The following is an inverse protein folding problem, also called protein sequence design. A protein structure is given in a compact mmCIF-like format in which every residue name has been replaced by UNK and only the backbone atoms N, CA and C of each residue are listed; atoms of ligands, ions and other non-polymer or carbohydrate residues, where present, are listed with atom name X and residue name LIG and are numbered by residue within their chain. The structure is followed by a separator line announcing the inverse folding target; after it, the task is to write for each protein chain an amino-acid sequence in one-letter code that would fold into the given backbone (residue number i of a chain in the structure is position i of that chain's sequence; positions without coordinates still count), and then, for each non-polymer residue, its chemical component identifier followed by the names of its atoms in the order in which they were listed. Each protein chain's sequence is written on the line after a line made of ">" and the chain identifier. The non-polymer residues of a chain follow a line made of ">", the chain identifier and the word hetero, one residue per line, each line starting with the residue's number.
data_IF_547452263150
#
_entry.id   IF_547452263150
#
_cell.length_a   1.000
_cell.length_b   1.000
_cell.length_c   1.000
_cell.angle_alpha   90.00
_cell.angle_beta   90.00
_cell.angle_gamma   90.00
#
_symmetry.space_group_name_H-M   'P 1'
#
loop_
_entity.id
_entity.type
_entity.pdbx_description
1 polymer ?
#
# COMPACT_ATOMS: atom_id res chain seq x y z
N UNK A 1 23.70 -46.71 -5.69
CA UNK A 1 22.98 -46.01 -6.87
C UNK A 1 21.69 -45.24 -6.47
N UNK A 2 20.76 -45.72 -5.13
CA UNK A 2 19.24 -45.05 -4.90
C UNK A 2 19.99 -44.03 -3.86
N UNK A 3 21.21 -43.56 -3.36
CA UNK A 3 21.25 -42.33 -2.32
C UNK A 3 22.47 -41.07 -3.05
N UNK A 4 22.58 -41.77 -4.40
CA UNK A 4 22.93 -40.36 -5.14
C UNK A 4 21.62 -39.61 -5.86
N UNK A 5 20.96 -40.75 -6.08
CA UNK A 5 19.25 -40.25 -7.23
C UNK A 5 18.75 -39.47 -5.81
N UNK A 6 18.46 -39.78 -4.77
CA UNK A 6 18.19 -38.71 -3.62
C UNK A 6 18.41 -37.28 -3.05
N UNK A 7 19.96 -37.38 -3.51
CA UNK A 7 20.34 -36.23 -2.99
C UNK A 7 20.04 -35.18 -4.95
N UNK A 8 20.06 -35.73 -5.90
CA UNK A 8 19.46 -34.74 -7.36
C UNK A 8 18.23 -34.57 -6.97
N UNK A 9 17.08 -35.43 -6.53
CA UNK A 9 15.68 -34.91 -6.44
C UNK A 9 15.82 -33.76 -5.14
N UNK A 10 16.32 -33.82 -4.38
CA UNK A 10 16.74 -32.61 -3.03
C UNK A 10 16.96 -31.26 -3.76
N UNK A 11 18.03 -31.29 -4.58
CA UNK A 11 18.36 -30.06 -4.85
C UNK A 11 17.65 -29.48 -6.18
N UNK A 12 16.80 -30.57 -7.06
CA UNK A 12 15.98 -30.08 -8.07
C UNK A 12 14.53 -29.59 -7.64
N UNK A 13 14.50 -29.48 -5.89
CA UNK A 13 13.22 -29.02 -5.22
C UNK A 13 13.55 -27.57 -4.33
N UNK A 14 14.87 -27.11 -4.74
CA UNK A 14 15.61 -26.06 -3.84
C UNK A 14 15.55 -24.85 -5.04
N UNK A 15 15.59 -25.45 -6.60
CA UNK A 15 15.12 -24.41 -7.25
C UNK A 15 13.96 -24.27 -7.77
N UNK A 16 12.76 -24.07 -6.79
CA UNK A 16 11.89 -22.81 -6.61
C UNK A 16 12.14 -22.03 -6.96
N UNK A 17 12.31 -21.10 -8.38
CA UNK A 17 12.06 -20.37 -8.85
C UNK A 17 11.07 -19.65 -8.38
N UNK A 18 11.36 -18.38 -6.86
CA UNK A 18 10.21 -17.66 -6.62
C UNK A 18 10.33 -16.67 -7.56
N UNK A 19 9.27 -16.97 -9.07
CA UNK A 19 8.79 -16.02 -9.78
C UNK A 19 8.50 -15.27 -8.85
N UNK A 20 8.41 -13.67 -8.74
CA UNK A 20 7.77 -13.07 -8.38
C UNK A 20 6.13 -12.66 -8.57
N UNK A 21 5.41 -13.04 -7.16
CA UNK A 21 4.14 -13.19 -7.55
C UNK A 21 3.66 -11.51 -7.54
N UNK A 22 3.30 -11.24 -8.31
CA UNK A 22 2.91 -9.54 -8.89
C UNK A 22 1.45 -9.80 -7.61
N UNK A 23 1.54 -8.47 -7.24
CA UNK A 23 0.31 -7.93 -6.56
C UNK A 23 -0.18 -6.41 -7.03
N UNK A 24 -1.48 -6.48 -7.23
CA UNK A 24 -1.82 -5.25 -7.14
C UNK A 24 -2.73 -4.38 -5.62
N UNK A 25 -2.06 -3.54 -5.16
CA UNK A 25 -2.15 -2.62 -4.13
C UNK A 25 -3.91 -2.12 -4.45
N UNK A 26 -4.50 -2.41 -3.49
CA UNK A 26 -6.11 -1.91 -3.75
C UNK A 26 -6.13 -1.34 -2.21
N UNK A 27 -6.24 -0.08 -2.34
CA UNK A 27 -6.64 1.03 -1.32
C UNK A 27 -8.07 1.00 -1.41
N UNK A 28 -9.33 1.06 -0.27
CA UNK A 28 -10.35 1.11 -0.33
C UNK A 28 -10.91 2.05 0.88
N UNK A 29 -12.25 2.88 0.72
CA UNK A 29 -12.55 3.23 1.73
C UNK A 29 -13.91 2.28 2.97
N UNK A 30 -13.38 2.72 4.06
CA UNK A 30 -14.41 2.16 4.91
C UNK A 30 -15.10 2.73 5.94
N UNK A 31 -16.31 3.06 5.82
CA UNK A 31 -17.01 3.83 7.04
C UNK A 31 -16.99 3.48 8.11
N UNK A 32 -16.52 3.68 8.90
CA UNK A 32 -16.52 3.42 10.87
C UNK A 32 -17.52 3.71 11.37
N UNK A 33 -18.38 5.29 10.93
CA UNK A 33 -18.88 5.92 12.02
C UNK A 33 -19.42 6.68 10.76
N UNK A 34 -21.00 6.27 10.45
CA UNK A 34 -21.87 7.35 9.50
C UNK A 34 -22.41 8.35 10.12
N UNK A 35 -22.05 9.33 9.05
CA UNK A 35 -22.70 10.88 9.21
C UNK A 35 -23.83 10.36 10.79
N UNK A 36 -23.68 12.06 11.60
CA UNK A 36 -25.06 11.37 12.99
C UNK A 36 -24.51 12.42 13.66
N UNK A 37 -25.69 13.04 14.13
CA UNK A 37 -25.60 14.23 15.20
C UNK A 37 -25.40 13.58 16.36
N UNK A 38 -24.61 14.39 17.33
CA UNK A 38 -24.49 14.31 18.71
C UNK A 38 -24.63 15.88 19.50
N UNK A 39 -25.67 15.96 20.30
CA UNK A 39 -26.02 17.16 20.93
C UNK A 39 -25.20 16.87 22.22
N UNK A 40 -24.55 18.16 22.56
CA UNK A 40 -24.01 18.08 24.45
C UNK A 40 -24.52 19.65 24.77
N UNK A 41 -24.43 19.43 26.07
CA UNK A 41 -25.07 20.99 26.92
C UNK A 41 -24.20 21.45 26.87
N UNK A 42 -24.42 23.12 27.35
CA UNK A 42 -22.88 23.57 28.43
C UNK A 42 -22.66 23.01 29.38
N UNK A 43 -21.80 23.59 29.91
CA UNK A 43 -20.71 23.38 31.42
C UNK A 43 -22.21 23.22 32.76
N UNK A 44 -22.63 24.44 32.42
CA UNK A 44 -23.46 24.79 33.99
C UNK A 44 -24.66 23.71 33.81
N UNK A 45 -25.57 23.84 33.11
CA UNK A 45 -26.47 22.18 32.32
C UNK A 45 -26.19 20.99 32.76
N UNK A 46 -24.15 20.58 32.12
CA UNK A 46 -24.30 19.62 32.47
C UNK A 46 -23.89 19.25 34.12
N UNK A 47 -23.72 20.02 35.07
CA UNK A 47 -24.05 19.84 36.48
C UNK A 47 -25.36 19.59 37.00
N UNK A 48 -26.63 19.83 36.34
CA UNK A 48 -27.84 19.57 36.84
C UNK A 48 -28.26 18.58 35.64
N UNK A 49 -27.63 17.14 35.38
CA UNK A 49 -27.77 16.26 34.65
C UNK A 49 -27.73 16.19 33.21
N UNK A 50 -27.52 17.34 32.62
CA UNK A 50 -27.05 17.34 31.26
C UNK A 50 -25.93 16.67 31.32
N UNK A 51 -25.32 16.81 29.74
CA UNK A 51 -23.95 15.45 29.14
C UNK A 51 -23.35 16.98 28.09
N UNK A 52 -21.81 17.17 28.65
CA UNK A 52 -20.87 18.03 28.11
C UNK A 52 -19.77 17.04 27.55
N UNK A 53 -19.92 15.92 27.85
CA UNK A 53 -18.87 15.38 27.08
C UNK A 53 -19.25 13.93 27.18
N UNK A 54 -19.27 13.40 25.36
CA UNK A 54 -19.40 12.11 25.36
C UNK A 54 -18.12 11.26 24.49
N UNK A 55 -18.40 10.28 24.33
CA UNK A 55 -16.94 9.40 23.16
C UNK A 55 -17.91 8.87 22.10
N UNK A 56 -17.12 8.36 21.16
CA UNK A 56 -17.01 7.53 20.07
C UNK A 56 -16.11 6.59 20.03
N UNK A 57 -16.78 5.22 19.92
CA UNK A 57 -15.55 4.05 19.75
C UNK A 57 -15.38 3.86 18.53
N UNK A 58 -14.01 3.69 18.01
CA UNK A 58 -13.88 3.58 17.05
C UNK A 58 -12.79 2.10 16.93
N UNK A 59 -13.40 0.91 16.37
CA UNK A 59 -12.86 -0.22 15.76
C UNK A 59 -12.34 -0.50 14.52
N UNK A 60 -10.72 -0.13 14.22
CA UNK A 60 -10.08 0.01 13.51
C UNK A 60 -9.85 -1.74 12.37
N UNK A 61 -10.48 -1.48 11.39
CA UNK A 61 -10.36 -2.60 10.46
C UNK A 61 -9.24 -2.89 9.97
N UNK A 62 -8.92 -4.70 9.96
CA UNK A 62 -6.95 -4.63 9.48
C UNK A 62 -6.86 -3.96 8.87
N UNK A 63 -5.49 -4.30 8.37
CA UNK A 63 -4.89 -3.28 7.14
C UNK A 63 -5.15 -1.58 6.81
N UNK A 64 -5.75 -0.93 7.98
CA UNK A 64 -5.86 0.22 7.73
C UNK A 64 -4.24 1.11 7.73
N UNK A 65 -4.36 1.84 6.83
CA UNK A 65 -3.25 2.57 6.70
C UNK A 65 -3.13 4.50 6.93
N UNK A 66 -4.53 4.48 7.42
CA UNK A 66 -4.89 5.79 7.94
C UNK A 66 -6.50 6.08 7.59
N UNK A 67 -6.49 6.59 8.77
CA UNK A 67 -8.21 7.05 8.97
C UNK A 67 -8.33 8.42 9.51
N UNK A 68 -9.87 9.06 8.97
CA UNK A 68 -10.14 10.37 8.98
C UNK A 68 -11.47 10.07 9.74
N UNK A 69 -11.46 11.68 11.01
CA UNK A 69 -12.83 11.84 11.30
C UNK A 69 -12.97 13.42 10.91
N UNK A 70 -14.17 13.43 10.03
CA UNK A 70 -14.83 14.78 9.75
C UNK A 70 -15.68 15.45 10.87
N UNK A 71 -16.30 17.13 11.04
CA UNK A 71 -17.14 17.28 11.97
C UNK A 71 -17.40 18.76 11.55
N UNK A 72 -18.61 19.05 11.68
CA UNK A 72 -19.30 20.52 11.49
C UNK A 72 -19.99 20.21 13.14
N UNK A 73 -20.37 21.73 13.05
CA UNK A 73 -21.23 22.10 14.53
C UNK A 73 -21.96 23.22 14.11
N UNK A 74 -23.31 23.33 15.05
CA UNK A 74 -24.00 23.98 14.95
C UNK A 74 -24.76 24.81 16.25
N UNK A 75 -25.39 26.03 16.69
CA UNK A 75 -25.61 26.32 17.86
C UNK A 75 -27.27 25.86 18.07
N UNK A 76 -27.41 25.38 19.17
CA UNK A 76 -28.97 24.48 19.41
C UNK A 76 -28.99 23.18 18.89
N UNK A 77 -30.28 22.78 18.25
CA UNK A 77 -31.04 21.29 17.59
C UNK A 77 -30.94 21.54 15.88
N UNK A 78 -30.97 22.77 15.52
CA UNK A 78 -31.19 22.64 14.06
C UNK A 78 -30.16 22.15 13.24
N UNK A 79 -30.53 21.99 12.09
CA UNK A 79 -29.97 20.90 11.29
C UNK A 79 -28.29 21.24 10.77
N UNK A 80 -27.93 20.52 10.42
CA UNK A 80 -26.32 19.89 9.68
C UNK A 80 -26.40 19.44 8.59
N UNK A 81 -25.49 19.97 7.87
CA UNK A 81 -25.24 19.72 6.38
C UNK A 81 -24.57 18.01 6.49
N UNK A 82 -24.85 17.08 5.81
CA UNK A 82 -23.96 15.91 5.34
C UNK A 82 -22.44 15.83 4.82
N UNK A 83 -21.65 15.68 5.58
CA UNK A 83 -20.26 15.67 5.63
C UNK A 83 -19.36 14.96 4.06
N UNK A 84 -20.58 13.73 3.70
CA UNK A 84 -19.91 12.76 2.52
C UNK A 84 -18.17 12.66 2.49
N UNK A 85 -17.90 12.49 3.80
CA UNK A 85 -16.17 12.16 3.96
C UNK A 85 -15.96 10.63 3.18
N UNK A 86 -16.27 9.68 3.19
CA UNK A 86 -16.36 8.40 2.53
C UNK A 86 -16.26 8.60 0.73
N UNK A 87 -17.26 9.80 0.51
CA UNK A 87 -17.33 9.50 -0.94
C UNK A 87 -16.49 10.29 -1.55
N UNK A 88 -16.18 11.56 -0.72
CA UNK A 88 -14.79 13.14 -0.75
C UNK A 88 -13.82 11.53 -1.28
N UNK A 89 -13.15 11.00 0.20
CA UNK A 89 -11.76 10.26 0.05
C UNK A 89 -12.08 9.06 -1.22
N UNK A 90 -13.40 8.38 -1.40
CA UNK A 90 -13.42 7.68 -2.60
C UNK A 90 -12.90 8.13 -3.82
N UNK A 91 -13.36 9.16 -3.82
CA UNK A 91 -12.97 9.91 -5.43
C UNK A 91 -11.39 9.96 -5.54
N UNK A 92 -10.27 10.53 -4.38
CA UNK A 92 -9.56 10.87 -4.32
C UNK A 92 -9.02 9.27 -4.57
N UNK A 93 -9.06 8.41 -4.30
CA UNK A 93 -8.49 7.18 -4.81
C UNK A 93 -9.21 6.17 -5.99
N UNK A 94 -9.76 6.78 -6.78
CA UNK A 94 -9.67 6.48 -8.22
C UNK A 94 -8.68 7.62 -8.80
N UNK A 95 -8.73 8.25 -8.62
CA UNK A 95 -7.61 9.34 -9.56
C UNK A 95 -6.23 9.18 -9.79
N UNK A 96 -5.95 8.52 -10.87
CA UNK A 96 -4.32 7.77 -11.13
C UNK A 96 -3.44 8.66 -11.81
N UNK A 97 -3.68 9.94 -11.38
CA UNK A 97 -2.74 10.83 -11.77
C UNK A 97 -1.39 11.04 -11.03
N UNK A 98 -1.47 10.49 -9.72
CA UNK A 98 -0.12 9.91 -8.72
C UNK A 98 -0.07 11.14 -8.35
N UNK A 99 -0.66 12.34 -7.67
CA UNK A 99 -0.16 13.71 -7.56
C UNK A 99 -0.59 13.56 -6.14
N UNK A 100 -1.71 12.73 -5.78
CA UNK A 100 -1.93 12.49 -4.25
C UNK A 100 -1.34 12.41 -3.20
N UNK A 101 -0.18 13.02 -2.83
CA UNK A 101 0.70 12.54 -1.91
C UNK A 101 0.62 14.04 -1.47
N UNK A 102 0.20 15.21 -1.83
CA UNK A 102 0.62 16.32 -1.53
C UNK A 102 -0.38 17.44 -0.90
N UNK A 103 -1.84 16.96 -1.39
CA UNK A 103 -2.55 18.02 -1.30
C UNK A 103 -4.26 17.47 -0.79
N UNK A 104 -4.57 17.41 0.52
CA UNK A 104 -6.09 16.67 1.09
C UNK A 104 -6.98 18.01 0.92
N UNK A 105 -6.85 18.76 0.17
CA UNK A 105 -7.36 20.10 0.23
C UNK A 105 -8.80 20.33 -0.61
N UNK A 106 -9.07 19.28 -1.06
CA UNK A 106 -10.03 19.05 -1.97
C UNK A 106 -11.77 19.01 -1.35
N UNK A 107 -11.10 18.02 0.10
CA UNK A 107 -12.13 17.72 0.91
C UNK A 107 -12.76 18.65 1.89
N UNK A 108 -14.01 19.34 1.39
CA UNK A 108 -14.96 20.32 1.60
C UNK A 108 -15.89 19.78 3.27
N UNK A 109 -15.85 20.11 4.44
CA UNK A 109 -16.98 19.78 5.73
C UNK A 109 -18.21 21.25 5.15
N UNK A 110 -19.29 21.39 5.48
CA UNK A 110 -20.06 22.81 5.77
C UNK A 110 -19.25 23.48 7.26
N UNK A 111 -19.42 24.95 6.93
CA UNK A 111 -19.18 26.06 7.79
C UNK A 111 -19.87 25.44 9.58
N UNK A 112 -18.72 25.47 10.35
CA UNK A 112 -19.05 25.07 11.39
C UNK A 112 -19.15 26.73 12.57
N UNK A 113 -20.29 26.47 13.51
CA UNK A 113 -20.32 28.05 14.21
C UNK A 113 -20.11 27.99 15.75
N UNK A 114 -19.77 27.06 15.75
CA UNK A 114 -19.81 27.18 17.38
C UNK A 114 -18.82 25.64 18.12
N UNK A 115 -17.84 26.17 19.04
CA UNK A 115 -16.40 25.89 19.41
C UNK A 115 -16.76 24.18 19.84
N UNK A 116 -15.94 23.18 19.57
CA UNK A 116 -16.11 21.91 20.31
C UNK A 116 -14.71 21.13 20.41
N UNK A 117 -14.09 20.82 21.07
CA UNK A 117 -12.94 19.99 21.49
C UNK A 117 -13.23 18.83 21.06
N UNK A 118 -12.33 17.81 20.68
CA UNK A 118 -11.94 16.85 20.83
C UNK A 118 -10.97 16.16 20.36
N UNK A 119 -10.44 15.17 21.61
CA UNK A 119 -9.36 14.36 21.71
C UNK A 119 -9.34 12.92 21.34
N UNK A 120 -8.58 12.31 20.50
CA UNK A 120 -8.17 11.03 20.80
C UNK A 120 -7.51 10.21 21.39
N UNK A 121 -8.34 8.96 22.15
CA UNK A 121 -7.90 8.83 23.60
C UNK A 121 -7.67 7.05 23.23
N UNK A 122 -6.97 6.37 24.34
CA UNK A 122 -7.46 5.33 24.58
C UNK A 122 -8.72 4.82 25.73
N UNK A 123 -8.76 3.66 25.81
CA UNK A 123 -10.08 3.04 26.63
C UNK A 123 -9.66 3.62 27.91
N UNK A 124 -8.79 3.88 28.75
CA UNK A 124 -8.49 3.92 29.57
C UNK A 124 -8.89 5.81 29.58
N UNK A 125 -8.16 6.27 29.02
CA UNK A 125 -8.14 7.75 29.11
C UNK A 125 -9.12 8.04 28.72
N UNK A 126 -9.95 7.38 27.83
CA UNK A 126 -11.72 7.70 27.50
C UNK A 126 -12.55 7.68 29.28
N UNK A 127 -12.21 6.95 30.35
CA UNK A 127 -12.80 6.73 31.02
C UNK A 127 -12.94 8.02 31.89
N UNK A 128 -11.17 8.51 31.92
CA UNK A 128 -11.31 9.33 32.67
C UNK A 128 -11.37 10.69 31.95
N UNK A 129 -11.44 11.08 30.63
CA UNK A 129 -12.34 11.78 30.32
C UNK A 129 -13.73 12.31 30.31
N UNK A 130 -14.60 10.88 30.30
CA UNK A 130 -15.95 10.75 30.82
C UNK A 130 -16.14 11.11 32.03
N UNK A 131 -15.26 11.16 33.22
CA UNK A 131 -15.47 11.36 34.88
C UNK A 131 -14.76 12.93 34.55
N UNK A 132 -14.68 13.77 33.99
CA UNK A 132 -13.68 14.83 33.87
C UNK A 132 -12.86 15.15 35.41
N UNK A 133 -11.60 13.99 35.21
CA UNK A 133 -10.92 14.16 36.15
C UNK A 133 -10.08 14.99 36.16
N UNK A 134 -9.74 16.02 35.02
CA UNK A 134 -9.20 16.97 34.84
C UNK A 134 -10.03 18.70 35.54
N UNK A 135 -10.84 18.14 35.70
CA UNK A 135 -12.06 19.26 36.27
C UNK A 135 -11.62 19.41 37.92
N UNK A 136 -10.87 18.27 38.81
CA UNK A 136 -10.99 17.97 39.89
C UNK A 136 -9.33 17.87 40.12
N UNK A 137 -8.36 18.29 39.03
CA UNK A 137 -6.85 18.19 39.26
C UNK A 137 -6.70 16.88 39.42
N UNK A 138 -6.78 16.62 38.21
CA UNK A 138 -6.21 15.08 37.49
C UNK A 138 -5.61 15.36 36.11
N UNK A 139 -5.50 14.70 35.57
CA UNK A 139 -5.24 14.39 33.96
C UNK A 139 -5.67 12.87 33.47
N UNK A 140 -5.39 13.35 31.77
CA UNK A 140 -5.50 11.98 31.00
C UNK A 140 -4.56 12.10 29.84
N UNK A 141 -4.35 11.23 29.26
CA UNK A 141 -3.26 11.22 27.91
C UNK A 141 -4.44 11.13 27.24
N UNK A 142 -3.95 11.94 26.00
CA UNK A 142 -4.20 12.19 24.55
C UNK A 142 -2.86 11.81 23.16
N UNK A 143 -3.66 11.17 22.49
CA UNK A 143 -2.82 11.12 20.99
C UNK A 143 -2.89 12.63 20.23
N UNK A 144 -2.05 13.61 20.07
CA UNK A 144 -2.00 14.99 19.39
C UNK A 144 -2.67 14.56 18.24
N UNK A 145 -1.99 14.01 17.29
CA UNK A 145 -2.54 13.78 15.74
C UNK A 145 -3.89 13.58 15.55
N UNK A 146 -4.65 13.04 16.54
CA UNK A 146 -6.11 12.95 16.23
C UNK A 146 -6.87 14.45 17.51
N UNK A 147 -6.47 15.23 17.72
CA UNK A 147 -6.97 16.52 19.15
C UNK A 147 -7.07 17.20 17.94
N UNK A 148 -8.63 17.73 18.03
CA UNK A 148 -8.61 19.38 18.31
C UNK A 148 -9.12 20.18 18.77
N UNK A 149 -8.90 21.46 19.14
CA UNK A 149 -9.13 21.93 20.28
C UNK A 149 -10.12 23.41 20.02
N UNK A 150 -10.91 23.74 20.49
CA UNK A 150 -11.64 25.63 20.40
C UNK A 150 -12.37 25.37 18.43
N UNK A 151 -12.47 24.44 18.08
CA UNK A 151 -12.38 24.20 16.45
C UNK A 151 -13.80 24.05 16.44
N UNK A 152 -14.90 24.67 15.31
CA UNK A 152 -15.88 24.60 15.06
C UNK A 152 -16.00 23.78 13.61
N UNK A 153 -15.60 23.40 12.72
CA UNK A 153 -15.06 22.20 11.71
C UNK A 153 -13.98 21.65 11.16
N UNK A 154 -13.42 20.96 11.28
CA UNK A 154 -12.53 20.03 11.00
C UNK A 154 -12.13 18.72 9.94
N UNK A 155 -11.11 18.21 9.46
CA UNK A 155 -11.39 17.40 8.56
C UNK A 155 -9.64 16.55 9.57
N UNK A 156 -9.62 16.05 10.29
CA UNK A 156 -8.68 15.38 11.16
C UNK A 156 -8.11 13.98 10.36
N UNK A 157 -6.76 13.98 9.97
CA UNK A 157 -6.09 12.72 9.95
C UNK A 157 -5.34 11.64 10.46
N UNK A 158 -5.35 10.83 10.77
CA UNK A 158 -5.08 10.03 11.73
C UNK A 158 -4.46 9.02 10.92
N UNK A 159 -2.56 8.65 10.76
CA UNK A 159 -1.85 7.74 10.24
C UNK A 159 -0.71 7.62 11.31
N UNK A 160 -0.99 8.11 12.54
CA UNK A 160 0.05 6.96 13.15
C UNK A 160 -0.88 5.70 14.21
N UNK A 161 -1.62 5.91 14.57
CA UNK A 161 -2.94 4.75 14.90
C UNK A 161 -4.01 3.78 14.13
N UNK A 162 -2.82 2.91 13.45
CA UNK A 162 -3.53 1.70 12.41
C UNK A 162 -3.95 1.06 12.54
N UNK A 163 -4.47 0.56 14.20
CA UNK A 163 -4.54 -0.83 14.88
C UNK A 163 -5.74 -0.82 15.67
N UNK A 164 -6.09 -1.78 16.46
CA UNK A 164 -6.78 -1.69 17.35
C UNK A 164 -8.26 -0.67 17.83
N UNK A 165 -8.45 -0.64 19.03
CA UNK A 165 -9.61 0.36 19.33
C UNK A 165 -9.18 1.83 19.79
N UNK A 166 -9.51 2.78 19.61
CA UNK A 166 -9.36 3.92 20.15
C UNK A 166 -10.34 4.72 20.31
N UNK A 167 -10.73 5.93 20.62
CA UNK A 167 -12.10 6.80 20.93
C UNK A 167 -11.74 8.12 20.58
N UNK A 168 -12.75 8.56 20.13
CA UNK A 168 -12.69 10.35 19.94
C UNK A 168 -13.72 10.49 21.52
N UNK A 169 -13.12 11.58 22.29
CA UNK A 169 -13.77 12.05 23.29
C UNK A 169 -14.15 13.27 22.75
N UNK A 170 -15.31 13.33 22.54
CA UNK A 170 -16.18 15.26 22.46
C UNK A 170 -16.32 15.87 23.35
N UNK A 171 -16.04 17.02 23.80
CA UNK A 171 -16.02 17.98 24.43
C UNK A 171 -17.14 19.51 24.23
N UNK A 172 -18.20 20.39 24.90
CA UNK A 172 -18.22 21.19 24.67
C UNK A 172 -17.69 22.34 25.66
N UNK A 173 -16.87 23.09 25.09
CA UNK A 173 -16.04 24.32 26.23
C UNK A 173 -16.95 25.27 26.69
N UNK A 174 -17.90 25.82 25.79
CA UNK A 174 -19.10 26.41 26.48
C UNK A 174 -20.21 26.20 27.59
N UNK A 175 -19.77 27.40 28.85
CA UNK A 175 -20.51 27.17 30.21
C UNK A 175 -21.93 27.45 30.13
N UNK A 176 -22.63 28.12 28.95
CA UNK A 176 -23.75 27.99 28.63
C UNK A 176 -24.19 27.50 27.43
N UNK A 177 -24.06 27.60 26.20
CA UNK A 177 -24.47 27.18 24.86
C UNK A 177 -24.41 26.10 24.80
N UNK A 178 -25.36 25.09 24.29
CA UNK A 178 -25.67 23.64 23.69
C UNK A 178 -25.08 23.81 22.80
N UNK A 179 -24.76 22.45 22.07
CA UNK A 179 -23.80 22.36 20.77
C UNK A 179 -24.83 21.37 20.06
N UNK A 180 -24.87 21.54 18.81
CA UNK A 180 -24.66 19.84 17.89
C UNK A 180 -23.52 19.58 17.36
N UNK A 181 -23.22 18.55 17.31
CA UNK A 181 -22.07 17.96 16.28
C UNK A 181 -22.22 17.29 15.05
N UNK A 182 -22.13 17.41 14.01
CA UNK A 182 -22.54 16.03 12.57
C UNK A 182 -21.25 15.69 12.70
N UNK A 183 -20.93 14.22 13.09
CA UNK A 183 -19.44 13.52 12.82
C UNK A 183 -19.88 12.63 11.92
N UNK A 184 -18.67 12.09 10.81
CA UNK A 184 -18.55 10.85 10.46
C UNK A 184 -17.16 10.49 10.16
N UNK A 185 -16.69 9.31 10.34
CA UNK A 185 -15.28 8.93 10.88
C UNK A 185 -14.90 7.55 9.64
N UNK A 186 -14.21 7.52 8.63
CA UNK A 186 -13.70 7.09 7.66
C UNK A 186 -12.15 6.40 7.91
N UNK A 187 -12.18 4.88 7.36
CA UNK A 187 -10.50 4.62 7.30
C UNK A 187 -10.46 4.21 5.87
N UNK A 188 -8.63 4.34 5.94
CA UNK A 188 -8.52 3.70 3.48
C UNK A 188 -7.43 2.39 4.69
N UNK A 189 -8.19 1.49 4.01
CA UNK A 189 -7.28 0.17 3.92
C UNK A 189 -7.22 -0.46 2.80
N UNK A 190 -5.35 -0.87 2.98
CA UNK A 190 -4.96 -1.56 1.75
C UNK A 190 -4.72 -2.87 1.49
N UNK A 191 -5.16 -3.60 0.99
CA UNK A 191 -4.99 -4.87 0.35
C UNK A 191 -3.95 -5.06 -1.14
N UNK A 192 -3.22 -6.49 -0.72
CA UNK A 192 -2.65 -6.63 -1.78
C UNK A 192 -3.14 -7.67 -2.51
N UNK A 193 -3.89 -7.89 -3.22
CA UNK A 193 -4.51 -8.70 -4.59
C UNK A 193 -3.92 -9.24 -5.15
N UNK A 194 -3.28 -10.66 -5.61
CA UNK A 194 -2.37 -11.61 -6.45
C UNK A 194 -2.97 -11.43 -7.85
N UNK A 195 -2.51 -10.89 -8.68
CA UNK A 195 -2.80 -10.70 -9.98
C UNK A 195 -2.60 -12.31 -10.69
N UNK A 196 -3.72 -12.54 -10.84
CA UNK A 196 -4.06 -13.68 -11.79
C UNK A 196 -3.20 -13.34 -13.23
N UNK A 197 -2.59 -14.71 -13.23
CA UNK A 197 -1.69 -14.61 -14.95
C UNK A 197 -3.07 -15.30 -15.41
N UNK A 198 -2.65 -15.08 -17.04
CA UNK A 198 -3.24 -15.12 -17.82
C UNK A 198 -2.80 -16.69 -18.13
N UNK A 199 -3.39 -17.65 -19.03
CA UNK A 199 -3.17 -19.12 -19.44
C UNK A 199 -1.91 -18.78 -20.42
N UNK A 200 -2.14 -17.69 -21.13
CA UNK A 200 -0.78 -17.10 -21.99
C UNK A 200 0.21 -17.29 -21.28
N UNK A 201 0.24 -16.12 -20.35
CA UNK A 201 1.57 -15.97 -19.34
C UNK A 201 1.92 -17.00 -19.12
N UNK A 202 1.25 -18.21 -17.96
CA UNK A 202 1.70 -19.48 -17.49
C UNK A 202 2.22 -20.59 -18.11
N UNK A 203 1.27 -20.29 -19.60
CA UNK A 203 2.70 -21.56 -20.37
C UNK A 203 3.77 -20.53 -21.10
N UNK A 204 3.77 -19.40 -21.71
CA UNK A 204 4.78 -18.71 -21.50
C UNK A 204 6.27 -19.32 -20.76
N UNK A 205 5.78 -19.18 -19.22
CA UNK A 205 6.77 -19.17 -17.88
C UNK A 205 7.00 -20.29 -17.97
N UNK A 206 6.17 -21.54 -18.19
CA UNK A 206 6.39 -22.83 -17.88
C UNK A 206 7.78 -23.04 -19.64
N UNK A 207 7.21 -22.77 -20.75
CA UNK A 207 8.83 -22.98 -21.59
C UNK A 207 9.68 -21.68 -21.49
N UNK A 208 9.71 -20.70 -20.69
CA UNK A 208 10.83 -19.90 -19.98
C UNK A 208 11.62 -21.09 -19.13
N UNK A 209 11.05 -21.24 -18.07
CA UNK A 209 11.50 -22.75 -17.28
C UNK A 209 12.21 -23.63 -18.34
N UNK A 210 11.62 -24.24 -18.79
CA UNK A 210 12.39 -25.41 -20.20
C UNK A 210 13.52 -24.52 -20.60
N UNK A 211 13.75 -23.30 -21.10
CA UNK A 211 14.42 -22.85 -21.54
C UNK A 211 15.71 -22.58 -20.71
N UNK A 212 15.52 -21.95 -19.39
CA UNK A 212 16.57 -21.82 -18.39
C UNK A 212 17.28 -23.14 -18.12
N UNK A 213 16.45 -24.39 -17.77
CA UNK A 213 17.40 -25.56 -17.56
C UNK A 213 17.86 -26.06 -18.92
N UNK A 214 17.89 -25.68 -20.39
CA UNK A 214 18.51 -26.16 -21.45
C UNK A 214 19.50 -25.13 -21.66
N UNK A 215 19.53 -23.91 -21.24
CA UNK A 215 20.58 -22.89 -20.22
C UNK A 215 21.72 -23.99 -19.35
N UNK A 216 21.16 -23.88 -18.28
CA UNK A 216 22.23 -24.56 -17.62
C UNK A 216 22.56 -26.04 -17.33
N UNK A 217 21.67 -26.63 -18.79
CA UNK A 217 22.90 -27.43 -19.34
C UNK A 217 23.42 -27.64 -20.89
N UNK A 218 23.93 -26.25 -20.61
CA UNK A 218 25.02 -25.50 -21.74
C UNK A 218 23.91 -25.85 -23.07
N UNK A 219 23.15 -26.60 -23.58
CA UNK A 219 22.30 -26.61 -24.48
C UNK A 219 21.77 -25.56 -25.12
N UNK A 220 22.65 -24.86 -25.32
CA UNK A 220 22.29 -23.19 -25.86
C UNK A 220 21.08 -23.15 -27.32
N UNK A 221 21.24 -23.89 -28.43
CA UNK A 221 20.69 -23.53 -29.45
C UNK A 221 19.12 -24.11 -29.03
N UNK A 222 19.04 -25.18 -27.89
CA UNK A 222 17.54 -25.16 -27.64
C UNK A 222 17.18 -24.66 -26.14
N UNK A 223 17.85 -23.75 -25.63
CA UNK A 223 17.57 -22.90 -24.92
C UNK A 223 16.74 -21.17 -25.29
N UNK A 224 17.58 -20.99 -26.97
CA UNK A 224 16.93 -20.32 -27.66
C UNK A 224 15.75 -20.60 -27.92
N UNK A 225 15.46 -21.82 -28.75
CA UNK A 225 14.14 -22.91 -29.03
C UNK A 225 13.16 -22.32 -28.17
N UNK A 226 13.19 -22.48 -26.99
CA UNK A 226 12.64 -22.87 -25.96
C UNK A 226 11.50 -21.03 -25.39
N UNK A 227 12.91 -20.25 -25.87
CA UNK A 227 12.76 -18.21 -25.16
C UNK A 227 11.99 -18.81 -26.49
N UNK A 228 11.98 -18.58 -27.92
CA UNK A 228 11.31 -18.76 -28.68
C UNK A 228 9.54 -18.88 -28.70
N UNK A 229 9.46 -20.39 -27.85
CA UNK A 229 8.45 -21.03 -27.52
C UNK A 229 7.60 -19.93 -26.62
N UNK A 230 8.36 -19.22 -25.86
CA UNK A 230 8.11 -18.78 -24.52
C UNK A 230 7.24 -17.37 -25.13
N UNK A 231 8.32 -16.68 -26.08
CA UNK A 231 7.78 -15.28 -26.24
C UNK A 231 6.57 -15.18 -27.60
N UNK A 232 6.42 -16.85 -27.91
CA UNK A 232 5.41 -16.77 -29.24
C UNK A 232 4.08 -16.43 -28.08
N UNK A 233 4.07 -16.81 -26.89
CA UNK A 233 2.73 -17.03 -26.41
C UNK A 233 2.46 -16.05 -24.93
N UNK A 234 3.88 -15.39 -24.44
CA UNK A 234 3.75 -14.24 -23.88
C UNK A 234 5.06 -13.43 -23.27
N UNK A 235 5.29 -11.98 -24.20
CA UNK A 235 6.58 -11.38 -23.97
C UNK A 235 7.00 -11.59 -22.44
N UNK A 236 7.95 -11.91 -22.18
CA UNK A 236 8.53 -11.98 -20.78
C UNK A 236 10.21 -11.94 -20.46
N UNK A 237 10.44 -10.55 -20.07
CA UNK A 237 11.63 -9.64 -20.06
C UNK A 237 12.74 -10.63 -19.74
N UNK A 238 12.62 -11.62 -18.48
CA UNK A 238 13.65 -12.56 -18.03
C UNK A 238 13.80 -13.57 -18.89
N UNK A 239 12.83 -14.38 -19.71
CA UNK A 239 13.02 -15.00 -20.85
C UNK A 239 14.10 -14.41 -21.91
N UNK A 240 13.70 -13.02 -22.46
CA UNK A 240 14.35 -12.18 -23.37
C UNK A 240 15.82 -11.77 -22.78
N UNK A 241 16.04 -12.20 -21.66
CA UNK A 241 17.75 -11.70 -20.85
C UNK A 241 18.24 -13.16 -20.75
N UNK A 242 17.34 -14.24 -20.81
CA UNK A 242 18.29 -15.34 -20.83
C UNK A 242 18.36 -15.98 -22.15
N UNK A 243 17.22 -15.80 -23.18
CA UNK A 243 17.73 -15.68 -24.70
C UNK A 243 19.04 -15.26 -24.71
N UNK A 244 19.20 -13.73 -25.18
CA UNK A 244 20.13 -12.60 -25.16
C UNK A 244 21.45 -13.49 -24.99
N UNK A 245 21.41 -13.58 -23.35
CA UNK A 245 22.76 -14.40 -23.00
C UNK A 245 23.40 -15.57 -23.63
N UNK A 246 22.24 -16.83 -23.92
CA UNK A 246 22.58 -17.61 -24.95
C UNK A 246 22.78 -16.98 -25.72
N UNK A 247 22.65 -16.58 -26.61
CA UNK A 247 23.21 -15.62 -28.33
C UNK A 247 24.87 -15.70 -28.07
N UNK A 248 24.80 -14.74 -27.20
CA UNK A 248 26.18 -14.31 -26.92
C UNK A 248 27.39 -15.28 -26.46
N UNK A 249 26.86 -16.09 -25.84
CA UNK A 249 27.51 -17.45 -25.94
C UNK A 249 27.76 -18.50 -26.83
N UNK A 250 27.00 -18.15 -27.68
CA UNK A 250 26.64 -18.77 -28.96
C UNK A 250 27.73 -17.98 -30.36
N UNK A 251 28.16 -17.30 -29.64
CA UNK A 251 29.24 -16.19 -30.42
C UNK A 251 28.31 -15.20 -31.34
N UNK A 252 26.54 -15.02 -30.79
CA UNK A 252 25.91 -14.34 -32.63
C UNK A 252 25.71 -12.86 -31.48
N UNK A 253 26.85 -12.09 -31.09
CA UNK A 253 26.95 -10.63 -30.71
C UNK A 253 25.84 -10.08 -30.88
N UNK A 254 25.59 -9.66 -32.12
CA UNK A 254 24.58 -8.32 -32.71
C UNK A 254 23.36 -8.97 -32.00
N UNK A 255 23.36 -9.84 -32.19
CA UNK A 255 21.59 -10.65 -31.76
C UNK A 255 21.13 -10.42 -30.77
N UNK A 256 22.27 -11.32 -29.93
CA UNK A 256 22.46 -10.89 -28.40
C UNK A 256 22.18 -9.82 -27.45
N UNK A 257 22.62 -8.78 -27.97
CA UNK A 257 22.72 -7.16 -27.42
C UNK A 257 21.57 -6.82 -27.63
N UNK A 258 21.36 -7.08 -28.89
CA UNK A 258 19.48 -6.09 -29.59
C UNK A 258 18.28 -7.18 -28.81
N UNK A 259 18.57 -8.75 -28.19
CA UNK A 259 17.43 -9.31 -27.71
C UNK A 259 17.54 -9.13 -25.98
N UNK A 260 19.06 -8.37 -25.50
CA UNK A 260 19.08 -7.95 -24.30
C UNK A 260 18.70 -6.28 -24.10
N UNK A 261 18.98 -5.81 -25.21
CA UNK A 261 18.18 -4.21 -25.31
C UNK A 261 17.07 -4.29 -24.80
N UNK A 262 16.16 -4.85 -25.71
CA UNK A 262 14.84 -5.68 -25.85
C UNK A 262 14.60 -5.98 -24.22
N UNK A 263 15.58 -6.91 -23.38
CA UNK A 263 14.77 -7.29 -22.24
C UNK A 263 15.28 -6.64 -21.00
N UNK A 264 16.42 -5.64 -21.22
CA UNK A 264 16.02 -4.46 -20.10
C UNK A 264 14.73 -3.79 -20.64
N UNK A 265 14.38 -3.51 -21.88
CA UNK A 265 12.98 -2.26 -22.34
C UNK A 265 11.82 -3.06 -21.40
N UNK A 266 12.21 -4.07 -21.09
CA UNK A 266 9.95 -4.79 -20.94
C UNK A 266 10.53 -4.95 -19.31
N UNK A 267 11.93 -5.40 -19.07
CA UNK A 267 12.06 -5.41 -17.51
C UNK A 267 12.01 -4.14 -16.79
N UNK A 268 12.49 -3.07 -17.00
CA UNK A 268 12.10 -1.57 -16.73
C UNK A 268 10.34 -1.68 -16.26
N UNK A 269 9.93 -2.08 -17.47
CA UNK A 269 8.31 -1.34 -17.33
C UNK A 269 7.26 -2.49 -15.80
N UNK A 270 8.11 -3.96 -15.32
CA UNK A 270 7.65 -4.71 -14.46
C UNK A 270 7.80 -4.04 -13.50
N UNK A 271 6.78 -4.63 -12.19
CA UNK A 271 7.17 -4.45 -11.08
C UNK A 271 7.92 -5.13 -10.69
N UNK A 272 9.02 -4.44 -9.49
CA UNK A 272 10.11 -5.28 -8.94
C UNK A 272 11.45 -5.58 -10.25
N UNK A 273 10.90 -4.27 -10.87
CA UNK A 273 12.48 -4.27 -12.13
C UNK A 273 13.71 -4.45 -11.32
N UNK A 274 14.21 -3.94 -10.47
CA UNK A 274 15.72 -3.91 -9.34
C UNK A 274 15.90 -5.44 -9.09
N UNK A 275 15.06 -6.30 -9.00
CA UNK A 275 15.13 -7.43 -8.46
C UNK A 275 15.83 -8.23 -10.14
N UNK A 276 14.95 -8.56 -11.04
CA UNK A 276 15.06 -8.90 -12.30
C UNK A 276 16.16 -8.09 -12.82
N UNK A 277 16.65 -7.20 -13.01
CA UNK A 277 18.00 -6.70 -12.92
C UNK A 277 19.17 -6.78 -12.46
N UNK A 278 18.86 -6.99 -10.90
CA UNK A 278 20.27 -7.78 -10.20
C UNK A 278 20.75 -9.46 -11.00
N UNK A 279 19.17 -10.05 -11.00
CA UNK A 279 19.48 -11.70 -11.10
C UNK A 279 20.20 -11.65 -13.00
N UNK A 280 19.55 -10.49 -13.81
CA UNK A 280 20.44 -10.46 -14.99
C UNK A 280 22.05 -10.17 -15.01
N UNK A 281 22.79 -9.60 -14.13
CA UNK A 281 23.76 -9.18 -13.84
C UNK A 281 24.50 -10.65 -13.20
N UNK A 282 23.94 -11.24 -12.12
CA UNK A 282 24.78 -12.52 -11.62
C UNK A 282 24.79 -13.20 -13.18
N UNK A 283 23.77 -13.51 -13.90
CA UNK A 283 23.64 -14.66 -15.00
C UNK A 283 25.01 -13.91 -15.75
N UNK A 284 25.31 -12.66 -16.17
CA UNK A 284 26.41 -12.05 -16.95
C UNK A 284 27.57 -13.07 -15.98
N UNK A 285 27.74 -12.25 -15.00
CA UNK A 285 28.82 -12.83 -14.09
C UNK A 285 29.19 -14.20 -14.10
N UNK A 286 28.42 -15.06 -13.96
CA UNK A 286 28.35 -16.36 -13.88
C UNK A 286 28.91 -16.57 -15.27
N UNK A 287 28.55 -16.32 -16.44
CA UNK A 287 28.88 -16.66 -17.77
C UNK A 287 30.20 -16.22 -18.07
N UNK A 288 30.67 -14.96 -17.72
CA UNK A 288 32.32 -14.39 -17.52
C UNK A 288 33.05 -15.30 -17.32
N UNK A 289 32.75 -16.37 -15.65
CA UNK A 289 33.52 -17.07 -15.03
C UNK A 289 34.16 -18.25 -16.09
N UNK A 290 33.05 -18.46 -16.85
CA UNK A 290 33.21 -19.71 -17.91
C UNK A 290 33.92 -19.46 -19.12
N UNK A 291 33.31 -17.96 -19.66
CA UNK A 291 33.99 -17.50 -21.13
C UNK A 291 34.41 -16.26 -20.48
N UNK A 292 36.09 -15.72 -20.18
CA UNK A 292 35.68 -14.30 -20.14
C UNK A 292 36.05 -13.70 -21.26
N UNK A 293 36.22 -14.58 -22.41
CA UNK A 293 36.00 -13.22 -23.70
C UNK A 293 35.01 -12.94 -24.37
N UNK A 294 34.03 -13.54 -23.21
CA UNK A 294 32.16 -13.03 -23.56
C UNK A 294 31.93 -11.95 -24.30
N UNK A 295 32.16 -11.99 -25.58
CA UNK A 295 32.15 -10.46 -26.32
C UNK A 295 30.73 -9.97 -25.96
N UNK A 296 30.12 -8.47 -26.09
CA UNK A 296 29.25 -7.90 -25.74
C UNK A 296 28.62 -8.05 -24.21
N UNK A 297 29.10 -8.75 -23.35
CA UNK A 297 28.73 -9.36 -22.22
C UNK A 297 28.74 -8.08 -21.24
N UNK A 298 30.04 -7.24 -21.11
CA UNK A 298 30.46 -6.45 -20.49
C UNK A 298 29.95 -5.09 -20.51
N UNK A 299 29.72 -4.64 -22.00
CA UNK A 299 28.71 -3.50 -22.40
C UNK A 299 27.06 -4.03 -21.73
N UNK A 300 26.58 -5.14 -22.13
CA UNK A 300 25.23 -5.35 -21.40
C UNK A 300 25.03 -5.12 -19.94
N UNK A 301 26.56 -5.85 -19.00
CA UNK A 301 26.51 -5.13 -17.77
C UNK A 301 26.16 -3.48 -17.22
N UNK A 302 27.34 -3.34 -18.13
CA UNK A 302 27.00 -1.85 -18.04
C UNK A 302 25.74 -0.95 -18.29
N UNK A 303 25.38 -1.35 -19.46
CA UNK A 303 23.53 -0.82 -19.60
C UNK A 303 22.68 -1.14 -18.40
N UNK A 304 22.83 -2.71 -17.76
CA UNK A 304 22.14 -2.84 -16.71
C UNK A 304 22.15 -1.78 -15.51
N UNK A 305 23.34 -2.39 -15.52
CA UNK A 305 23.69 -1.13 -13.89
C UNK A 305 23.38 0.45 -14.30
N UNK A 306 23.28 0.97 -15.66
CA UNK A 306 22.65 2.01 -15.19
C UNK A 306 21.05 2.56 -15.29
N UNK A 307 20.58 1.37 -14.93
CA UNK A 307 19.28 1.25 -14.99
C UNK A 307 18.28 0.83 -13.81
N UNK A 308 18.84 0.48 -12.42
CA UNK A 308 19.10 0.22 -11.02
C UNK A 308 18.73 2.14 -10.49
#
# INVERSE_FOLDING_TARGET
>A
MKRKLIITLFFISMLQFSFGQEFKIVRETKKLIDSRDIYLNGGTRAEFGGKSRTSIKIDLPPNTVEWYYSFTTTKGESGTGNLNLAIQLASMLMDPSGLTSQTISIVKVPEGVAAVDIYLVDQINVQLFLQKVDANGGTFLQYPEGMVQNTKQAIVKVDDIKRGTCYLGLMNPSSLDAIKINIEVVAITETRIKIAKTEEQEKAEMYGVLAKTQFDNGAYDKCVEYCDKAMAEYELGWVLATKGLAQLILDKEIEGTETYINAITLVKKQPNSNRVLRDMIKNIDNALKIKPELKGAEEIRGLIEQQK
#
